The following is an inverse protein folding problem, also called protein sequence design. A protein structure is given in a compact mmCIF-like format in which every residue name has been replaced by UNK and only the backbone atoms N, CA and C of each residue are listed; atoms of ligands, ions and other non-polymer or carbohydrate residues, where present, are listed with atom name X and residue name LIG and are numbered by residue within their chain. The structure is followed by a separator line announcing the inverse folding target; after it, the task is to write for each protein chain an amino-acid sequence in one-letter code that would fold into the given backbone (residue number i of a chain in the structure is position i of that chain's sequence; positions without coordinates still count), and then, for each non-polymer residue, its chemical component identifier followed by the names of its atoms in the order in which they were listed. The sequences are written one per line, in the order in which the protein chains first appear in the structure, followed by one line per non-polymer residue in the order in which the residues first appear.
data_IF_064218337247
#
_entry.id   IF_064218337247
#
_cell.length_a   1.000
_cell.length_b   1.000
_cell.length_c   1.000
_cell.angle_alpha   90.00
_cell.angle_beta   90.00
_cell.angle_gamma   90.00
#
_symmetry.space_group_name_H-M   'P 1'
#
loop_
_entity.id
_entity.type
_entity.pdbx_description
1 polymer ?
#
# COMPACT_ATOMS: atom_id res chain seq x y z
N UNK A 1 3.79 -4.76 -11.37
CA UNK A 1 3.51 -4.45 -10.35
C UNK A 1 2.34 -5.02 -9.42
N UNK A 2 2.54 -5.52 -8.44
CA UNK A 2 0.90 -6.14 -7.62
C UNK A 2 1.46 -5.46 -6.53
N UNK A 3 -0.71 -4.51 -6.10
CA UNK A 3 -0.82 -3.89 -5.37
C UNK A 3 -1.25 -4.67 -3.90
N UNK A 4 -0.77 -4.28 -2.92
CA UNK A 4 -1.58 -5.24 -1.68
C UNK A 4 -1.92 -3.57 -0.95
N UNK A 5 -3.03 -3.58 -1.09
CA UNK A 5 -3.82 -2.54 0.03
C UNK A 5 -4.48 -3.04 0.89
N UNK A 6 -5.07 -2.31 1.73
CA UNK A 6 -6.00 -2.60 3.11
C UNK A 6 -7.03 -3.28 3.22
N UNK A 7 -7.93 -3.60 2.05
CA UNK A 7 -8.75 -4.76 1.75
C UNK A 7 -8.46 -6.12 1.72
N UNK A 8 -6.65 -6.34 1.88
CA UNK A 8 -5.95 -7.75 1.53
C UNK A 8 -6.83 -8.58 0.20
N UNK A 9 -7.66 -7.61 -0.74
CA UNK A 9 -8.16 -8.51 -1.63
C UNK A 9 -7.30 -9.53 -2.79
N UNK A 10 -6.83 -10.34 -2.76
CA UNK A 10 -6.08 -11.43 -3.72
C UNK A 10 -5.11 -11.95 -2.37
N UNK A 11 -5.27 -11.24 -1.29
CA UNK A 11 -4.05 -11.74 -0.50
C UNK A 11 -4.70 -11.96 1.11
N UNK A 12 -6.00 -12.52 1.50
CA UNK A 12 -6.59 -12.33 2.44
C UNK A 12 -7.79 -13.28 2.43
N UNK A 13 -8.19 -13.16 3.77
CA UNK A 13 -9.58 -14.08 4.23
C UNK A 13 -10.43 -13.55 5.07
N UNK A 14 -11.62 -13.74 4.99
CA UNK A 14 -12.52 -13.17 5.90
C UNK A 14 -13.16 -13.65 6.88
N UNK A 15 -12.46 -13.43 8.27
CA UNK A 15 -12.77 -14.52 9.77
C UNK A 15 -14.12 -14.16 10.22
N UNK A 16 -14.90 -14.54 11.24
CA UNK A 16 -15.81 -15.03 11.58
C UNK A 16 -16.44 -13.55 11.91
N UNK A 17 -15.65 -12.68 12.34
CA UNK A 17 -16.15 -11.49 12.79
C UNK A 17 -16.44 -10.01 11.67
N UNK A 18 -16.11 -11.00 10.15
CA UNK A 18 -16.37 -10.19 9.16
C UNK A 18 -15.19 -9.54 8.67
N UNK A 19 -13.88 -9.50 9.56
CA UNK A 19 -12.78 -8.65 9.04
C UNK A 19 -12.04 -9.23 8.19
N UNK A 20 -11.76 -8.99 7.01
CA UNK A 20 -10.52 -9.16 6.35
C UNK A 20 -8.94 -9.11 6.52
N UNK A 21 -8.10 -10.16 6.72
CA UNK A 21 -6.86 -10.11 7.40
C UNK A 21 -6.06 -10.78 6.40
N UNK A 22 -4.79 -10.26 5.83
CA UNK A 22 -3.40 -11.08 5.34
C UNK A 22 -3.78 -12.61 5.63
N UNK A 23 -3.80 -13.31 4.60
CA UNK A 23 -2.98 -14.46 4.38
C UNK A 23 -2.17 -15.06 3.82
N UNK A 24 -1.50 -15.28 4.22
CA UNK A 24 0.29 -15.82 4.08
C UNK A 24 0.40 -16.66 2.68
N UNK A 25 -0.39 -18.05 2.70
CA UNK A 25 -0.31 -18.82 1.91
C UNK A 25 -1.06 -18.38 0.58
N UNK A 26 -2.61 -17.38 0.67
CA UNK A 26 -2.29 -16.59 -0.58
C UNK A 26 -1.72 -15.55 -1.16
N UNK A 27 -0.92 -15.18 -0.22
CA UNK A 27 -0.39 -14.17 -0.75
C UNK A 27 0.85 -15.14 -1.61
N UNK A 28 1.39 -15.85 -0.90
CA UNK A 28 2.91 -16.51 -1.57
C UNK A 28 2.36 -17.54 -2.91
N UNK A 29 1.55 -17.87 -2.39
CA UNK A 29 0.32 -18.41 -4.59
C UNK A 29 0.50 -17.19 -5.21
N UNK A 30 -0.10 -16.35 -4.82
CA UNK A 30 -0.43 -14.92 -5.91
C UNK A 30 0.93 -14.63 -6.34
N UNK A 31 1.79 -13.84 -5.27
CA UNK A 31 3.22 -13.50 -4.98
C UNK A 31 3.94 -14.03 -5.90
N UNK A 32 4.09 -15.77 -6.37
CA UNK A 32 5.01 -16.52 -7.09
C UNK A 32 4.86 -16.27 -8.58
N UNK A 33 3.41 -15.71 -8.63
CA UNK A 33 3.11 -15.63 -10.45
C UNK A 33 4.66 -14.69 -10.92
N UNK A 34 4.71 -15.18 -12.18
CA UNK A 34 5.95 -14.59 -13.42
C UNK A 34 5.39 -13.24 -13.36
N UNK A 35 4.24 -13.09 -13.90
CA UNK A 35 3.77 -11.54 -14.46
C UNK A 35 4.13 -10.88 -13.26
N UNK A 36 4.31 -11.04 -11.99
CA UNK A 36 4.43 -10.25 -10.37
C UNK A 36 6.30 -9.90 -10.20
N UNK A 37 6.51 -8.71 -11.00
CA UNK A 37 7.63 -9.02 -10.61
C UNK A 37 8.26 -7.92 -9.43
N UNK A 38 7.41 -7.43 -8.92
CA UNK A 38 7.71 -6.22 -7.92
C UNK A 38 6.06 -5.80 -6.85
N UNK A 39 6.29 -5.91 -5.71
CA UNK A 39 5.19 -5.51 -5.08
C UNK A 39 5.12 -4.32 -4.09
N UNK A 40 4.09 -4.12 -4.26
CA UNK A 40 3.89 -2.38 -3.45
C UNK A 40 3.00 -2.59 -2.01
N UNK A 41 2.90 -2.37 -1.46
CA UNK A 41 2.24 -2.00 -0.01
C UNK A 41 1.55 -0.84 -0.26
N UNK A 42 0.56 -0.65 -0.22
CA UNK A 42 -0.39 0.63 -0.37
C UNK A 42 -0.80 1.17 0.71
N UNK A 43 -0.36 2.08 1.32
CA UNK A 43 -0.27 2.95 2.50
C UNK A 43 -2.05 4.01 2.57
N UNK A 44 -1.74 5.50 1.36
CA UNK A 44 -2.29 5.63 1.25
C UNK A 44 -1.99 6.46 -0.60
N UNK A 45 -3.06 7.04 -1.12
CA UNK A 45 -2.92 7.29 -2.65
C UNK A 45 -3.19 8.87 -2.38
N UNK A 46 -3.32 9.94 -3.12
CA UNK A 46 -3.16 11.11 -3.35
C UNK A 46 -4.96 11.58 -3.07
N UNK A 47 -5.71 10.97 -4.63
CA UNK A 47 -6.77 11.68 -4.38
C UNK A 47 -8.04 11.10 -2.88
N UNK A 48 -7.13 10.17 -1.82
CA UNK A 48 -7.71 9.76 -0.58
C UNK A 48 -7.04 9.30 -0.12
N UNK A 49 -6.26 10.21 0.78
CA UNK A 49 -5.36 9.78 1.87
C UNK A 49 -5.53 8.95 2.89
N UNK A 50 -6.72 9.33 3.81
CA UNK A 50 -7.69 8.59 4.73
C UNK A 50 -8.05 7.33 4.55
N UNK A 51 -8.50 6.74 3.34
CA UNK A 51 -9.24 6.26 3.15
C UNK A 51 -9.83 5.27 2.01
N UNK A 52 -9.57 3.85 2.19
CA UNK A 52 -9.82 2.61 1.45
C UNK A 52 -10.17 2.73 0.39
N UNK A 53 -10.22 1.66 -0.67
CA UNK A 53 -10.67 1.45 -2.23
C UNK A 53 -11.95 0.87 -2.07
N UNK A 54 -13.04 1.25 -2.66
CA UNK A 54 -14.74 0.67 -2.80
C UNK A 54 -14.73 0.42 -4.20
N UNK A 55 -15.04 -0.71 -4.20
CA UNK A 55 -15.53 -1.59 -5.15
C UNK A 55 -17.12 -1.90 -5.23
N UNK A 56 -17.89 -0.85 -5.75
CA UNK A 56 -19.39 -1.53 -5.78
C UNK A 56 -19.88 -3.04 -6.28
N UNK A 57 -20.71 -3.66 -5.50
CA UNK A 57 -21.67 -5.18 -5.59
C UNK A 57 -21.70 -5.37 -7.30
N UNK A 58 -22.39 -4.03 -7.79
CA UNK A 58 -22.57 -3.50 -9.12
C UNK A 58 -21.54 -4.05 -10.27
N UNK A 59 -20.65 -3.50 -9.93
CA UNK A 59 -19.49 -3.90 -10.89
C UNK A 59 -18.59 -5.66 -10.57
N UNK A 60 -18.88 -6.18 -9.46
CA UNK A 60 -18.43 -7.24 -9.08
C UNK A 60 -18.89 -8.74 -10.31
N UNK A 61 -18.10 -8.88 -11.17
CA UNK A 61 -18.58 -10.37 -12.03
C UNK A 61 -17.12 -11.13 -11.74
N UNK A 62 -18.31 -12.29 -12.10
CA UNK A 62 -17.08 -13.93 -11.68
C UNK A 62 -15.96 -13.56 -11.54
N UNK A 63 -15.44 -13.06 -13.05
CA UNK A 63 -13.65 -12.92 -13.16
C UNK A 63 -13.40 -12.08 -12.10
N UNK A 64 -13.67 -10.86 -11.35
CA UNK A 64 -13.26 -9.83 -10.89
C UNK A 64 -13.51 -10.55 -9.26
N UNK A 65 -14.82 -11.42 -9.30
CA UNK A 65 -14.50 -12.23 -7.48
C UNK A 65 -13.88 -12.94 -7.47
N UNK A 66 -12.82 -13.90 -8.40
CA UNK A 66 -12.02 -14.75 -8.37
C UNK A 66 -10.93 -13.85 -8.20
N UNK A 67 -10.37 -13.01 -9.11
CA UNK A 67 -9.48 -12.44 -8.80
C UNK A 67 -9.05 -11.68 -7.67
N UNK A 68 -10.26 -11.36 -7.00
CA UNK A 68 -10.21 -10.62 -5.43
C UNK A 68 -10.21 -11.45 -4.15
N UNK A 69 -10.62 -12.99 -4.51
CA UNK A 69 -10.96 -14.17 -3.61
C UNK A 69 -11.50 -13.44 -2.81
N UNK A 70 -13.19 -13.59 -2.99
CA UNK A 70 -14.50 -13.35 -2.61
C UNK A 70 -15.10 -14.73 -2.66
N UNK A 71 -14.81 -15.47 -3.19
CA UNK A 71 -15.78 -17.12 -3.09
C UNK A 71 -16.58 -16.71 -4.46
N UNK A 72 -17.97 -17.58 -4.00
CA UNK A 72 -19.06 -18.31 -5.01
C UNK A 72 -19.89 -16.61 -4.14
N UNK A 73 -21.19 -16.75 -5.26
CA UNK A 73 -22.25 -15.47 -5.02
C UNK A 73 -22.91 -16.21 -4.00
N UNK A 74 -23.35 -14.94 -3.03
CA UNK A 74 -23.86 -13.58 -3.18
C UNK A 74 -22.96 -12.86 -2.92
N UNK A 75 -22.42 -11.55 -3.75
CA UNK A 75 -21.15 -10.56 -3.59
C UNK A 75 -22.00 -9.38 -3.08
N UNK A 76 -20.75 -8.68 -2.11
CA UNK A 76 -21.27 -7.67 -1.58
C UNK A 76 -20.14 -6.54 -1.72
N UNK A 77 -20.39 -5.25 -1.35
CA UNK A 77 -19.48 -4.06 -2.00
C UNK A 77 -18.52 -4.27 -0.98
N UNK A 78 -17.13 -4.20 -1.67
CA UNK A 78 -15.32 -4.62 -1.53
C UNK A 78 -15.39 -3.27 -0.99
N UNK A 79 -15.16 -2.98 0.17
CA UNK A 79 -14.79 -2.01 1.41
C UNK A 79 -13.27 -2.27 2.08
N UNK A 80 -12.94 -1.45 1.48
CA UNK A 80 -11.25 -1.47 2.02
C UNK A 80 -11.63 -0.60 3.40
N UNK A 81 -10.44 -1.02 4.70
CA UNK A 81 -10.89 -0.45 5.92
C UNK A 81 -9.81 0.80 5.16
N UNK A 82 -9.43 2.01 6.44
CA UNK A 82 -9.02 2.84 6.37
C UNK A 82 -6.93 2.55 6.37
N UNK A 83 -6.92 1.60 7.14
CA UNK A 83 -5.46 1.23 7.54
C UNK A 83 -5.15 -0.47 7.77
N UNK A 84 -4.35 -0.90 7.18
CA UNK A 84 -3.87 -2.34 6.91
C UNK A 84 -3.82 -2.78 8.41
N UNK A 85 -4.40 -4.03 8.95
CA UNK A 85 -4.84 -4.44 10.45
C UNK A 85 -3.39 -5.39 10.70
N UNK A 86 -2.53 -5.91 9.54
CA UNK A 86 -1.53 -6.16 10.06
C UNK A 86 -0.18 -5.69 10.74
N UNK A 87 -0.54 -5.01 10.95
CA UNK A 87 0.84 -3.88 11.60
C UNK A 87 -0.07 -2.56 12.02
N UNK A 88 0.35 -1.53 13.48
CA UNK A 88 -0.13 -0.55 13.71
C UNK A 88 0.94 0.37 14.39
N UNK A 89 2.44 -0.13 13.88
CA UNK A 89 3.22 1.72 13.73
C UNK A 89 4.78 0.89 12.79
N UNK A 90 4.80 2.07 12.25
CA UNK A 90 5.98 2.30 10.99
C UNK A 90 7.29 0.72 11.33
N UNK A 91 7.49 0.77 12.50
CA UNK A 91 8.38 -0.92 12.84
C UNK A 91 7.71 -2.25 11.69
N UNK A 92 6.58 -2.35 12.72
CA UNK A 92 5.52 -2.97 12.25
C UNK A 92 5.22 -3.77 10.90
N UNK A 93 5.25 -2.17 10.00
CA UNK A 93 5.16 -1.74 8.74
C UNK A 93 6.10 -2.63 7.95
N UNK A 94 7.46 -1.98 8.48
CA UNK A 94 8.95 -2.80 8.10
C UNK A 94 8.82 -3.63 8.20
N UNK A 95 8.97 -4.64 9.46
CA UNK A 95 8.82 -5.78 9.58
C UNK A 95 7.93 -7.05 8.74
N UNK A 96 6.78 -6.21 8.27
CA UNK A 96 5.64 -6.81 7.15
C UNK A 96 6.22 -6.76 6.14
N UNK A 97 6.95 -5.52 5.50
CA UNK A 97 7.35 -5.65 4.09
C UNK A 97 8.90 -6.32 4.02
N UNK A 98 9.57 -6.82 4.79
CA UNK A 98 10.46 -7.54 5.24
C UNK A 98 9.57 -8.89 5.23
N UNK A 99 8.95 -9.39 5.90
CA UNK A 99 7.81 -10.98 5.61
C UNK A 99 7.27 -10.85 4.19
N UNK A 100 6.60 -9.97 3.60
CA UNK A 100 6.22 -10.07 2.16
C UNK A 100 7.86 -10.14 1.14
N UNK A 101 8.60 -9.82 1.64
CA UNK A 101 10.00 -10.30 0.87
C UNK A 101 10.27 -11.46 0.86
N UNK A 102 10.28 -12.14 2.04
CA UNK A 102 10.49 -13.41 1.94
C UNK A 102 9.70 -14.79 1.40
N UNK A 103 8.34 -14.13 1.76
CA UNK A 103 7.35 -15.22 1.05
C UNK A 103 7.37 -14.69 -0.76
N UNK A 104 8.04 -13.47 -1.17
CA UNK A 104 7.61 -13.75 -2.21
C UNK A 104 8.67 -13.99 -3.23
N UNK A 105 9.99 -14.84 -2.26
CA UNK A 105 11.11 -15.42 -2.99
C UNK A 105 12.26 -14.23 -2.89
N UNK A 106 11.99 -12.97 -2.42
CA UNK A 106 13.10 -12.25 -2.69
C UNK A 106 13.13 -11.03 -3.84
N UNK A 107 10.78 -10.74 -3.90
CA UNK A 107 10.65 -9.93 -4.87
C UNK A 107 11.35 -8.61 -4.92
N UNK A 108 11.14 -7.57 -5.46
CA UNK A 108 11.25 -6.16 -5.04
C UNK A 108 9.99 -5.61 -3.92
N UNK A 109 10.34 -5.42 -2.66
CA UNK A 109 8.57 -4.93 -2.02
C UNK A 109 9.05 -3.57 -1.48
N UNK A 110 8.10 -2.45 -2.17
CA UNK A 110 8.12 -1.50 -1.96
C UNK A 110 7.02 -0.96 -1.11
N UNK A 111 7.12 0.45 -1.06
CA UNK A 111 5.68 1.08 -0.09
C UNK A 111 5.36 2.18 -1.09
N UNK A 112 3.68 2.45 -0.99
CA UNK A 112 3.28 3.92 -1.76
C UNK A 112 2.23 4.59 -0.66
N UNK A 113 2.89 5.98 -0.66
CA UNK A 113 2.00 6.74 0.14
C UNK A 113 1.67 8.28 -0.92
N UNK A 114 0.92 8.97 -0.19
CA UNK A 114 0.77 10.38 -0.78
C UNK A 114 0.98 10.82 1.10
N UNK A 115 2.08 12.02 0.96
CA UNK A 115 2.92 12.72 2.37
C UNK A 115 1.92 13.52 2.65
N UNK A 116 1.17 13.21 3.46
CA UNK A 116 0.13 13.53 4.44
C UNK A 116 0.61 15.34 5.47
N UNK A 117 1.82 14.79 6.00
CA UNK A 117 2.62 15.24 7.29
C UNK A 117 3.93 15.00 7.13
N UNK A 118 5.15 15.82 7.49
CA UNK A 118 6.45 15.60 7.40
C UNK A 118 7.14 14.39 8.62
N UNK A 119 6.66 14.71 9.74
CA UNK A 119 6.34 13.98 10.84
C UNK A 119 6.22 12.59 10.63
N UNK A 120 5.33 11.93 9.62
CA UNK A 120 4.96 10.19 8.62
C UNK A 120 6.44 10.00 8.92
N UNK A 121 6.85 11.10 7.90
CA UNK A 121 8.37 10.62 6.92
C UNK A 121 9.23 10.44 7.60
N UNK A 122 9.30 10.97 8.89
CA UNK A 122 10.41 11.59 9.71
C UNK A 122 10.47 9.82 10.51
N UNK A 123 9.26 9.46 11.24
CA UNK A 123 8.61 8.03 11.65
C UNK A 123 8.96 6.88 11.01
N UNK A 124 8.38 6.90 9.92
CA UNK A 124 9.06 5.68 8.91
C UNK A 124 10.79 5.60 8.58
N UNK A 125 11.66 6.92 9.02
CA UNK A 125 12.92 7.04 8.36
C UNK A 125 13.41 6.36 9.78
N UNK A 126 13.46 6.92 11.36
CA UNK A 126 13.30 6.37 12.49
C UNK A 126 13.41 5.42 12.75
N UNK A 127 12.01 4.57 12.10
CA UNK A 127 11.91 3.44 12.33
C UNK A 127 13.42 2.38 11.46
N UNK A 128 13.37 2.97 9.69
CA UNK A 128 14.56 2.21 9.10
C UNK A 128 16.31 2.25 10.28
N UNK A 129 15.97 3.50 10.69
CA UNK A 129 17.44 3.32 11.48
C UNK A 129 17.13 2.35 12.58
N UNK A 130 16.21 2.39 13.65
CA UNK A 130 15.70 1.45 14.52
C UNK A 130 15.98 -0.25 13.87
N UNK A 131 15.27 -0.29 12.89
CA UNK A 131 15.33 -1.75 12.65
C UNK A 131 16.37 -2.19 11.84
N UNK A 132 16.65 -1.51 10.72
CA UNK A 132 17.64 -1.60 9.92
C UNK A 132 16.68 -2.23 8.38
N UNK A 133 15.85 -2.16 8.74
CA UNK A 133 15.07 -2.59 7.54
C UNK A 133 14.49 -1.44 6.65
N UNK A 134 14.76 -1.73 5.31
CA UNK A 134 13.95 -0.54 4.51
C UNK A 134 13.33 -1.46 2.86
N UNK A 135 11.86 -0.69 2.65
CA UNK A 135 11.68 -0.91 1.92
C UNK A 135 12.47 -1.10 0.77
N UNK A 136 12.35 -1.84 -0.65
CA UNK A 136 13.23 -1.39 -2.47
C UNK A 136 13.21 -0.62 -2.89
N UNK A 137 12.21 0.37 -2.35
CA UNK A 137 11.37 0.98 -3.28
C UNK A 137 10.39 2.24 -2.51
N UNK A 138 9.84 2.86 -2.61
CA UNK A 138 8.96 4.27 -1.75
C UNK A 138 8.23 4.70 -3.16
N UNK A 139 7.18 4.93 -3.61
CA UNK A 139 6.20 5.17 -4.80
C UNK A 139 5.49 6.41 -3.89
N UNK A 140 5.90 7.74 -4.35
CA UNK A 140 6.14 9.40 -3.63
C UNK A 140 4.45 9.42 -4.84
N UNK A 141 3.18 9.69 -3.99
CA UNK A 141 2.01 9.71 -4.88
C UNK A 141 1.64 11.76 -4.37
N UNK A 142 1.36 12.42 -5.88
CA UNK A 142 0.93 13.24 -5.23
C UNK A 142 -0.67 13.64 -4.58
N UNK A 143 -0.98 15.04 -4.53
CA UNK A 143 -2.01 15.20 -3.73
C UNK A 143 -2.87 14.86 -5.08
N UNK A 144 -2.44 15.79 -6.11
CA UNK A 144 -2.91 15.72 -7.71
C UNK A 144 -3.28 14.20 -8.22
N UNK A 145 -3.28 13.26 -7.63
CA UNK A 145 -3.03 11.95 -8.30
C UNK A 145 -4.93 11.14 -7.89
N UNK A 146 -5.18 11.25 -9.14
CA UNK A 146 -6.81 10.78 -9.48
C UNK A 146 -7.42 9.20 -8.68
N UNK A 147 -8.76 9.20 -8.87
CA UNK A 147 -9.15 8.23 -8.15
C UNK A 147 -10.66 7.64 -9.64
N UNK A 148 -11.18 6.65 -9.39
CA UNK A 148 -12.49 6.47 -10.21
C UNK A 148 -13.64 6.53 -9.31
N UNK A 149 -13.43 6.81 -7.91
CA UNK A 149 -14.24 6.92 -6.77
C UNK A 149 -13.99 7.48 -5.88
N UNK A 150 -13.14 8.40 -5.40
CA UNK A 150 -13.24 9.17 -4.17
C UNK A 150 -14.38 10.39 -4.74
N UNK A 151 -14.74 10.85 -3.11
CA UNK A 151 -15.92 11.86 -2.88
C UNK A 151 -15.02 12.91 -3.51
N UNK A 152 -15.64 13.96 -3.55
CA UNK A 152 -14.96 15.00 -4.06
C UNK A 152 -14.66 16.35 -3.25
N UNK A 153 -14.94 16.02 -2.06
CA UNK A 153 -14.25 16.66 -1.17
C UNK A 153 -13.17 16.49 -0.70
N UNK A 154 -12.40 15.18 -0.99
CA UNK A 154 -11.15 14.78 -0.87
C UNK A 154 -9.99 14.94 -2.07
N UNK A 155 -10.06 15.51 -3.10
CA UNK A 155 -9.66 15.52 -3.94
C UNK A 155 -8.59 16.87 -4.13
N UNK A 156 -9.02 17.53 -3.75
CA UNK A 156 -8.23 19.42 -3.80
C UNK A 156 -8.08 19.57 -2.05
N UNK A 157 -7.78 18.98 -1.39
CA UNK A 157 -7.33 19.59 -0.01
C UNK A 157 -6.53 18.12 0.84
N UNK A 158 -6.05 17.15 0.79
CA UNK A 158 -5.61 16.24 1.50
C UNK A 158 -4.33 15.68 0.87
N UNK A 159 -2.94 15.84 1.11
CA UNK A 159 -1.76 15.82 1.08
C UNK A 159 -0.89 16.28 0.60
N UNK A 160 0.21 16.23 0.57
CA UNK A 160 1.57 17.43 -0.17
C UNK A 160 1.68 17.34 -1.66
N UNK A 161 1.88 18.42 -2.43
CA UNK A 161 1.91 18.34 -3.89
C UNK A 161 3.37 17.15 -3.96
N UNK A 162 2.89 16.43 -5.33
CA UNK A 162 4.14 16.04 -5.84
C UNK A 162 5.67 15.87 -5.26
N UNK A 163 5.66 17.39 -6.18
CA UNK A 163 7.61 17.90 -6.37
C UNK A 163 7.64 18.12 -4.94
N UNK A 164 7.11 18.33 -3.93
CA UNK A 164 7.24 18.88 -2.29
C UNK A 164 7.24 17.78 -1.46
N UNK A 165 6.29 16.72 -1.88
CA UNK A 165 6.44 15.86 -0.99
C UNK A 165 7.83 14.64 -1.49
N UNK A 166 7.90 14.53 -2.96
CA UNK A 166 9.45 13.91 -3.09
C UNK A 166 10.40 14.74 -2.72
N UNK A 167 10.09 15.88 -3.00
CA UNK A 167 11.63 16.74 -2.24
C UNK A 167 11.99 15.94 -0.95
N UNK A 168 10.94 16.56 -0.39
CA UNK A 168 10.78 15.94 1.41
C UNK A 168 11.55 14.40 1.94
N UNK A 169 10.63 13.48 0.83
CA UNK A 169 11.39 12.38 1.60
C UNK A 169 12.65 12.06 1.04
N UNK A 170 12.94 12.34 -0.27
CA UNK A 170 14.05 12.61 -0.80
C UNK A 170 15.57 13.30 0.06
N UNK A 171 15.14 13.95 0.66
CA UNK A 171 15.90 15.19 1.80
C UNK A 171 15.76 14.26 3.00
N UNK A 172 15.22 13.29 3.24
CA UNK A 172 14.84 12.66 4.35
C UNK A 172 16.38 11.87 4.51
N UNK A 173 15.89 10.43 3.50
CA UNK A 173 16.37 9.60 3.09
C UNK A 173 17.89 10.04 3.02
N UNK A 174 18.17 11.10 2.44
CA UNK A 174 19.86 11.42 2.37
C UNK A 174 20.18 11.92 3.77
N UNK A 175 19.52 12.74 4.52
CA UNK A 175 20.06 13.19 5.46
C UNK A 175 20.25 11.77 7.07
N UNK A 176 19.50 10.83 6.52
CA UNK A 176 19.27 9.10 7.31
C UNK A 176 20.59 8.63 6.54
N UNK A 177 21.26 9.18 5.05
CA UNK A 177 22.33 7.86 4.81
C UNK A 177 21.16 6.58 4.14
N UNK A 178 20.26 6.83 3.74
CA UNK A 178 19.54 5.64 3.42
C UNK A 178 19.40 5.77 1.74
N UNK A 179 19.34 6.73 1.23
CA UNK A 179 19.15 7.11 -0.12
C UNK A 179 19.51 6.12 -1.12
N UNK A 180 20.87 5.66 -1.16
CA UNK A 180 21.36 4.23 -1.84
C UNK A 180 20.80 2.92 -1.61
N UNK A 181 19.83 3.29 -0.55
CA UNK A 181 18.91 1.56 -0.29
C UNK A 181 17.66 1.66 -0.95
N UNK A 182 17.16 2.71 -1.08
CA UNK A 182 15.93 3.04 -1.03
C UNK A 182 15.39 3.63 -3.14
N UNK A 183 14.96 3.15 -3.66
CA UNK A 183 14.55 3.66 -5.24
C UNK A 183 13.22 4.53 -4.98
N UNK A 184 13.17 5.66 -5.23
CA UNK A 184 12.08 6.92 -5.17
C UNK A 184 11.22 6.62 -6.69
N UNK A 185 10.30 6.58 -6.96
CA UNK A 185 8.91 6.61 -8.06
C UNK A 185 8.12 7.71 -7.36
N UNK A 186 7.79 8.47 -8.17
CA UNK A 186 7.33 9.73 -8.60
C UNK A 186 5.51 9.59 -9.44
N UNK A 187 4.92 9.60 -8.63
CA UNK A 187 3.46 9.63 -9.23
C UNK A 187 2.78 10.78 -9.21
N UNK A 188 1.50 11.31 -10.06
CA UNK A 188 0.96 12.43 -10.12
C UNK A 188 0.42 12.70 -11.33
N UNK A 189 -0.21 13.77 -11.18
CA UNK A 189 -0.82 14.24 -12.59
C UNK A 189 -0.06 15.33 -13.34
#
# INVERSE_FOLDING_TARGET
VWNVGTGYFACGTTGADGIRRFDPEMFKNNASRPEIKMIELKLSQGAKPAHGGILPKSKITPIIAEARGLGPPPWEDCVSPPCHNAFTSPQGMLLFVQKLREMSGGKPVGIKLCVGQPHEVAALVHAMLDTGVTPDFMTIDGAEGGTGAAPAEFQDSVGMPLAEGLRLVNSYLIGANLRSRIKLIASGK
#
